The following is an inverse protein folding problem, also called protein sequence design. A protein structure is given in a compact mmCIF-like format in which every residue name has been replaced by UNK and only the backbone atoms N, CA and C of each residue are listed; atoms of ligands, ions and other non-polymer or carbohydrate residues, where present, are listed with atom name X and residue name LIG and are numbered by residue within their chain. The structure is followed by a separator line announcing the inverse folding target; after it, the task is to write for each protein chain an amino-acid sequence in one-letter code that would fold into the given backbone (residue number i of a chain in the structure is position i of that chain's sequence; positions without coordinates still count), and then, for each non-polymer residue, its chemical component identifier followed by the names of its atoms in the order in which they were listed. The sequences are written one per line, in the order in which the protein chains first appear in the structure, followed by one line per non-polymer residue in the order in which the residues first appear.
data_IF_162153748638
#
_entry.id   IF_162153748638
#
_cell.length_a   1.000
_cell.length_b   1.000
_cell.length_c   1.000
_cell.angle_alpha   90.00
_cell.angle_beta   90.00
_cell.angle_gamma   90.00
#
_symmetry.space_group_name_H-M   'P 1'
#
loop_
_entity.id
_entity.type
_entity.pdbx_description
1 polymer ?
#
# COMPACT_ATOMS: atom_id res chain seq x y z
N UNK A 1 -23.21 -3.07 -15.39
CA UNK A 1 -23.34 -3.63 -13.58
C UNK A 1 -22.85 -5.24 -13.28
N UNK A 2 -21.60 -4.94 -14.08
CA UNK A 2 -20.78 -6.51 -14.04
C UNK A 2 -19.52 -6.09 -13.79
N UNK A 3 -18.75 -5.27 -13.12
CA UNK A 3 -17.51 -5.05 -13.17
C UNK A 3 -16.89 -5.39 -11.73
N UNK A 4 -17.66 -5.52 -10.96
CA UNK A 4 -17.08 -5.52 -9.42
C UNK A 4 -16.66 -6.88 -8.75
N UNK A 5 -16.25 -8.07 -9.85
CA UNK A 5 -15.93 -9.17 -9.64
C UNK A 5 -14.27 -9.02 -9.85
N UNK A 6 -13.55 -7.70 -9.88
CA UNK A 6 -12.04 -7.50 -10.01
C UNK A 6 -11.09 -8.90 -9.09
N UNK A 7 -10.43 -10.09 -9.85
CA UNK A 7 -9.77 -10.76 -9.67
C UNK A 7 -8.52 -10.66 -8.46
N UNK A 8 -8.87 -8.90 -8.03
CA UNK A 8 -7.36 -8.58 -7.16
C UNK A 8 -8.92 -8.78 -5.64
N UNK A 9 -9.65 -9.25 -5.45
CA UNK A 9 -10.39 -9.30 -4.47
C UNK A 9 -9.71 -10.39 -3.71
N UNK A 10 -9.98 -11.70 -4.74
CA UNK A 10 -9.09 -12.72 -3.80
C UNK A 10 -7.67 -12.55 -3.92
N UNK A 11 -7.09 -11.81 -4.01
CA UNK A 11 -5.99 -11.47 -3.87
C UNK A 11 -5.57 -10.75 -2.30
N UNK A 12 -6.50 -9.86 -1.26
CA UNK A 12 -6.54 -10.09 -0.23
C UNK A 12 -6.62 -11.03 0.87
N UNK A 13 -7.21 -12.42 0.06
CA UNK A 13 -7.05 -13.34 0.56
C UNK A 13 -5.83 -14.44 0.58
N UNK A 14 -4.92 -13.76 -0.11
CA UNK A 14 -3.49 -14.22 -0.60
C UNK A 14 -2.34 -14.61 0.97
N UNK A 15 -2.42 -15.56 1.40
CA UNK A 15 -1.00 -15.97 2.39
C UNK A 15 0.01 -14.81 2.21
N UNK A 16 0.35 -14.28 3.69
CA UNK A 16 0.96 -13.04 3.37
C UNK A 16 1.11 -11.17 4.04
N UNK A 17 -0.60 -11.52 3.59
CA UNK A 17 -1.14 -10.04 3.86
C UNK A 17 -1.64 -9.69 5.59
N UNK A 18 -1.31 -10.90 6.32
CA UNK A 18 -1.82 -10.71 7.66
C UNK A 18 -3.30 -10.38 8.17
N UNK A 19 -4.18 -9.77 6.76
CA UNK A 19 -5.63 -9.36 7.16
C UNK A 19 -6.50 -10.12 7.85
N UNK A 20 -6.28 -11.32 7.32
CA UNK A 20 -7.28 -12.44 7.69
C UNK A 20 -7.02 -13.03 8.81
N UNK A 21 -6.10 -12.66 9.64
CA UNK A 21 -6.47 -13.22 10.77
C UNK A 21 -7.40 -11.87 11.95
N UNK A 22 -6.77 -10.19 11.44
CA UNK A 22 -7.94 -9.93 11.94
C UNK A 22 -8.87 -9.64 11.69
N UNK A 23 -9.56 -9.80 10.34
CA UNK A 23 -11.00 -10.49 10.02
C UNK A 23 -11.47 -11.44 10.65
N UNK A 24 -10.75 -12.44 11.21
CA UNK A 24 -11.24 -13.31 11.60
C UNK A 24 -10.92 -13.34 13.35
N UNK A 25 -10.58 -12.52 13.95
CA UNK A 25 -10.61 -11.78 15.11
C UNK A 25 -11.95 -11.38 15.56
N UNK A 26 -11.70 -10.12 14.36
CA UNK A 26 -13.36 -9.32 14.45
C UNK A 26 -14.79 -10.12 14.17
N UNK A 27 -14.61 -10.83 13.15
CA UNK A 27 -15.66 -11.57 13.31
C UNK A 27 -16.20 -12.77 15.06
N UNK A 28 -15.21 -13.68 15.33
CA UNK A 28 -15.58 -13.95 16.42
C UNK A 28 -15.48 -12.91 17.67
N UNK A 29 -14.99 -12.04 17.55
CA UNK A 29 -15.35 -10.70 18.33
C UNK A 29 -17.09 -10.12 18.71
N UNK A 30 -17.17 -10.68 17.46
CA UNK A 30 -18.52 -9.81 17.30
C UNK A 30 -19.73 -10.82 17.21
N UNK A 31 -19.60 -12.07 16.97
CA UNK A 31 -20.46 -13.13 17.58
C UNK A 31 -20.13 -13.97 19.10
N UNK A 32 -19.21 -13.44 19.57
CA UNK A 32 -19.50 -13.66 21.59
C UNK A 32 -20.30 -11.93 21.85
N UNK A 33 -19.98 -11.16 21.08
CA UNK A 33 -20.65 -10.05 21.30
C UNK A 33 -21.96 -10.33 21.06
N UNK A 34 -22.27 -10.53 19.99
CA UNK A 34 -23.97 -10.92 19.91
C UNK A 34 -24.50 -12.15 20.64
N UNK A 35 -23.92 -13.42 20.85
CA UNK A 35 -24.43 -14.55 21.71
C UNK A 35 -24.65 -13.38 23.79
N UNK A 36 -23.90 -12.67 23.96
CA UNK A 36 -23.80 -11.93 25.33
C UNK A 36 -24.88 -11.27 25.76
N UNK A 37 -25.06 -10.14 24.23
CA UNK A 37 -26.13 -9.30 23.71
C UNK A 37 -27.83 -10.32 24.28
N UNK A 38 -27.31 -11.25 23.36
CA UNK A 38 -28.59 -12.44 23.58
C UNK A 38 -29.18 -12.67 24.47
N UNK A 39 -28.06 -13.71 25.45
CA UNK A 39 -28.32 -14.08 26.79
C UNK A 39 -29.07 -12.87 27.87
N UNK A 40 -28.72 -11.54 27.63
CA UNK A 40 -29.03 -10.61 28.61
C UNK A 40 -30.66 -9.86 28.61
N UNK A 41 -31.16 -9.23 27.20
CA UNK A 41 -31.74 -9.64 26.57
C UNK A 41 -32.72 -10.36 26.32
N UNK A 42 -32.41 -11.89 27.23
CA UNK A 42 -33.16 -13.60 27.09
C UNK A 42 -33.70 -13.09 28.22
N UNK A 43 -32.74 -12.57 29.24
CA UNK A 43 -33.12 -13.25 31.15
C UNK A 43 -33.94 -11.73 30.76
N UNK A 44 -33.82 -10.49 30.52
CA UNK A 44 -34.56 -9.22 31.06
C UNK A 44 -36.17 -9.32 30.20
N UNK A 45 -36.10 -10.38 29.36
CA UNK A 45 -37.58 -10.71 28.82
C UNK A 45 -37.80 -11.53 29.15
N UNK A 46 -37.63 -12.77 30.22
CA UNK A 46 -38.28 -13.51 31.24
C UNK A 46 -39.02 -12.90 32.21
N UNK A 47 -37.62 -11.81 33.09
CA UNK A 47 -38.25 -11.18 33.95
C UNK A 47 -38.87 -10.34 34.41
N UNK A 48 -39.42 -9.47 33.43
CA UNK A 48 -39.95 -8.22 33.43
C UNK A 48 -41.29 -8.97 32.24
N UNK A 49 -42.57 -7.99 32.69
CA UNK A 49 -43.82 -8.27 31.80
C UNK A 49 -43.79 -6.66 31.18
N UNK A 50 -43.36 -7.35 29.91
CA UNK A 50 -43.16 -6.06 28.57
C UNK A 50 -44.41 -5.43 28.12
N UNK A 51 -44.85 -4.28 28.00
CA UNK A 51 -46.08 -3.66 27.01
C UNK A 51 -46.52 -4.88 26.10
N UNK A 52 -47.76 -4.31 25.55
CA UNK A 52 -47.91 -5.24 24.50
C UNK A 52 -47.34 -4.40 23.36
N UNK A 53 -46.04 -3.28 23.18
CA UNK A 53 -45.97 -2.63 21.72
C UNK A 53 -45.18 -3.57 21.70
N UNK A 54 -43.80 -4.46 22.32
CA UNK A 54 -42.86 -5.34 22.05
C UNK A 54 -43.07 -6.24 21.52
N UNK A 55 -44.40 -6.69 21.40
CA UNK A 55 -45.09 -7.74 20.31
C UNK A 55 -44.53 -7.69 19.10
N UNK A 56 -45.10 -6.31 18.49
CA UNK A 56 -44.86 -5.39 17.26
C UNK A 56 -43.57 -5.51 16.49
N UNK A 57 -42.99 -4.58 17.88
CA UNK A 57 -41.32 -4.22 17.64
C UNK A 57 -40.21 -5.54 17.28
N UNK A 58 -40.87 -6.93 18.46
CA UNK A 58 -39.87 -7.90 18.13
C UNK A 58 -40.37 -9.17 17.09
N UNK A 59 -40.87 -8.44 16.04
CA UNK A 59 -41.97 -9.42 15.35
C UNK A 59 -42.12 -10.71 16.00
N UNK A 60 -43.28 -10.95 16.96
CA UNK A 60 -43.65 -11.92 17.38
C UNK A 60 -44.90 -12.68 16.47
N UNK A 61 -45.58 -12.38 15.42
CA UNK A 61 -46.22 -12.79 15.17
C UNK A 61 -45.26 -13.69 13.88
N UNK A 62 -43.92 -13.62 13.88
CA UNK A 62 -43.18 -14.50 13.18
C UNK A 62 -43.14 -15.92 14.18
N UNK A 63 -42.96 -17.21 13.42
CA UNK A 63 -42.71 -18.63 14.04
C UNK A 63 -41.08 -18.24 14.56
N UNK A 64 -40.71 -18.61 15.44
CA UNK A 64 -39.47 -18.11 16.63
C UNK A 64 -38.66 -18.62 15.44
N UNK A 65 -38.36 -19.84 15.13
CA UNK A 65 -37.67 -20.04 14.21
C UNK A 65 -37.20 -19.30 12.34
N UNK A 66 -38.41 -18.78 11.90
CA UNK A 66 -38.28 -18.01 10.87
C UNK A 66 -37.65 -16.73 11.07
N UNK A 67 -38.15 -16.19 12.72
CA UNK A 67 -37.44 -14.92 13.10
C UNK A 67 -35.97 -15.10 13.19
N UNK A 68 -35.57 -15.90 14.24
CA UNK A 68 -34.37 -15.77 14.02
C UNK A 68 -33.52 -16.00 12.53
N UNK A 69 -33.84 -16.94 11.86
CA UNK A 69 -33.33 -16.95 10.51
C UNK A 69 -33.10 -15.19 10.00
N UNK A 70 -34.25 -14.28 9.85
CA UNK A 70 -34.65 -13.16 9.45
C UNK A 70 -33.73 -12.36 10.43
N UNK A 71 -33.09 -12.33 11.18
CA UNK A 71 -32.41 -11.45 12.58
C UNK A 71 -31.39 -12.34 11.98
N UNK A 72 -30.44 -13.43 11.90
CA UNK A 72 -29.14 -13.38 11.22
C UNK A 72 -28.96 -13.28 9.70
N UNK A 73 -29.77 -13.43 9.16
CA UNK A 73 -29.60 -12.82 7.60
C UNK A 73 -29.22 -11.51 7.38
N UNK A 74 -30.24 -10.69 8.13
CA UNK A 74 -29.98 -9.56 8.16
C UNK A 74 -28.94 -8.63 8.77
N UNK A 75 -28.05 -9.39 10.36
CA UNK A 75 -26.64 -9.44 10.39
C UNK A 75 -25.78 -9.53 9.83
N UNK A 76 -26.08 -10.54 9.58
CA UNK A 76 -24.82 -11.11 8.38
C UNK A 76 -24.76 -10.41 7.11
N UNK A 77 -25.96 -10.07 6.31
CA UNK A 77 -26.09 -8.76 5.45
C UNK A 77 -25.54 -7.66 5.80
N UNK A 78 -25.84 -6.56 6.82
CA UNK A 78 -25.38 -5.76 7.32
C UNK A 78 -23.92 -5.63 7.65
N UNK A 79 -23.35 -6.42 8.28
CA UNK A 79 -21.85 -6.76 8.49
C UNK A 79 -21.03 -6.78 6.96
N UNK A 80 -21.63 -7.81 6.10
CA UNK A 80 -20.70 -7.57 4.65
C UNK A 80 -20.82 -6.39 3.95
N UNK A 81 -21.95 -5.81 4.17
CA UNK A 81 -22.50 -4.59 3.27
C UNK A 81 -20.85 -3.31 4.13
N UNK A 82 -21.40 -3.39 5.77
CA UNK A 82 -20.18 -2.28 5.82
C UNK A 82 -18.69 -2.63 6.02
N UNK A 83 -18.23 -4.35 5.82
CA UNK A 83 -17.03 -4.46 5.55
C UNK A 83 -16.79 -4.02 3.98
N UNK A 84 -17.66 -4.04 3.23
CA UNK A 84 -17.65 -3.63 1.90
C UNK A 84 -17.34 -2.48 1.67
N UNK A 85 -18.05 -1.24 2.31
CA UNK A 85 -17.75 -0.05 2.51
C UNK A 85 -16.85 0.25 2.97
N UNK A 86 -16.40 0.22 4.43
CA UNK A 86 -14.91 0.43 4.42
C UNK A 86 -13.85 0.16 4.49
N UNK A 87 -14.04 -1.03 3.57
CA UNK A 87 -12.58 -1.38 2.82
C UNK A 87 -12.83 -0.02 1.50
N UNK A 88 -13.95 0.09 0.53
CA UNK A 88 -14.11 0.96 -0.13
C UNK A 88 -13.70 2.20 0.04
N UNK A 89 -14.14 2.42 1.19
CA UNK A 89 -13.91 4.28 1.81
C UNK A 89 -12.46 4.27 2.15
N UNK A 90 -11.63 3.13 2.26
CA UNK A 90 -10.16 3.65 3.18
C UNK A 90 -9.25 3.32 1.78
N UNK A 91 -9.99 2.48 0.91
CA UNK A 91 -9.16 2.26 -0.30
C UNK A 91 -8.88 4.10 -0.73
N UNK A 92 -10.14 4.24 -1.26
CA UNK A 92 -10.25 5.96 -2.51
C UNK A 92 -10.44 6.94 -0.94
N UNK A 93 -9.24 6.88 0.29
CA UNK A 93 -8.88 7.88 0.96
C UNK A 93 -7.34 7.59 0.99
N UNK A 94 -6.40 6.56 0.75
CA UNK A 94 -5.48 6.21 0.96
C UNK A 94 -4.63 6.77 -0.34
N UNK A 95 -5.44 6.38 -1.58
CA UNK A 95 -4.79 6.61 -3.22
C UNK A 95 -4.78 7.68 -3.50
N UNK A 96 -3.70 8.05 -4.16
CA UNK A 96 -3.78 9.29 -5.34
C UNK A 96 -4.38 8.67 -6.63
N UNK A 97 -5.09 9.56 -6.94
CA UNK A 97 -5.89 9.33 -8.14
C UNK A 97 -5.35 8.98 -9.52
N UNK A 98 -3.99 8.76 -9.95
CA UNK A 98 -3.20 8.55 -11.27
C UNK A 98 -2.20 7.42 -11.06
N UNK A 99 -2.69 6.11 -10.70
CA UNK A 99 -2.49 5.28 -11.93
C UNK A 99 -2.92 3.71 -11.53
N UNK A 100 -3.39 3.15 -13.10
CA UNK A 100 -4.27 1.78 -12.49
C UNK A 100 -3.14 0.77 -12.01
N UNK A 101 -2.30 0.62 -11.22
CA UNK A 101 -1.70 -0.28 -10.57
C UNK A 101 -2.71 -0.53 -9.22
N UNK A 102 -3.29 -1.90 -9.65
CA UNK A 102 -3.81 -2.48 -8.15
C UNK A 102 -3.20 -2.39 -6.99
N UNK A 103 -3.43 -1.88 -5.78
CA UNK A 103 -2.85 -1.15 -4.93
C UNK A 103 -1.99 -2.99 -3.82
N UNK A 104 -2.79 -3.70 -4.64
CA UNK A 104 -1.63 -5.18 -4.18
C UNK A 104 -0.50 -5.55 -4.77
N UNK A 105 -0.54 -4.86 -6.04
CA UNK A 105 0.72 -4.87 -6.53
C UNK A 105 1.99 -3.70 -6.26
N UNK A 106 1.72 -2.75 -5.51
CA UNK A 106 2.76 -1.83 -4.83
C UNK A 106 2.72 -2.60 -3.64
N UNK A 107 1.98 -2.81 -2.73
CA UNK A 107 2.19 -3.45 -1.19
C UNK A 107 2.64 -4.66 -1.48
N UNK A 108 2.52 -5.42 -2.68
CA UNK A 108 3.22 -7.10 -2.46
C UNK A 108 4.47 -6.87 -3.13
N UNK A 109 4.88 -6.16 -4.74
CA UNK A 109 6.23 -5.37 -4.51
C UNK A 109 7.26 -4.92 -3.78
N UNK A 110 6.89 -3.87 -2.77
CA UNK A 110 7.48 -3.73 -1.63
C UNK A 110 7.66 -4.99 -0.83
N UNK A 111 6.81 -5.58 -0.32
CA UNK A 111 6.92 -6.41 0.98
C UNK A 111 7.65 -7.78 0.79
N UNK A 112 7.81 -7.84 -1.08
CA UNK A 112 8.50 -8.72 -1.36
C UNK A 112 10.04 -8.28 -1.75
N UNK A 113 10.08 -7.37 -2.57
CA UNK A 113 11.56 -6.93 -2.30
C UNK A 113 12.23 -6.51 -1.41
N UNK A 114 11.45 -5.97 -0.20
CA UNK A 114 12.49 -6.08 1.48
C UNK A 114 12.86 -7.01 1.89
N UNK A 115 12.26 -8.57 1.10
CA UNK A 115 12.40 -9.98 1.85
C UNK A 115 13.82 -10.51 0.56
N UNK A 116 13.77 -9.47 -0.56
CA UNK A 116 15.18 -9.46 -1.44
C UNK A 116 16.56 -10.09 -0.73
N UNK A 117 17.60 -10.38 -1.60
CA UNK A 117 18.89 -10.55 -1.18
C UNK A 117 19.55 -9.09 -1.08
N UNK A 118 20.01 -8.93 0.47
CA UNK A 118 20.99 -7.67 0.43
C UNK A 118 22.51 -7.68 -0.27
N UNK A 119 22.50 -6.71 -1.58
CA UNK A 119 23.20 -6.56 -2.70
C UNK A 119 23.83 -5.59 -2.35
N UNK A 120 25.09 -5.43 -2.13
CA UNK A 120 26.57 -4.34 -1.77
C UNK A 120 26.82 -4.13 -3.38
N UNK A 121 26.52 -2.92 -4.28
CA UNK A 121 27.12 -2.73 -5.46
C UNK A 121 28.34 -1.25 -5.42
N UNK A 122 29.54 -1.67 -6.03
CA UNK A 122 30.70 -1.39 -5.86
C UNK A 122 31.59 -0.87 -7.19
N UNK A 123 31.45 0.68 -7.36
CA UNK A 123 31.82 0.77 -8.60
C UNK A 123 31.57 2.23 -8.65
N UNK A 124 31.76 2.73 -9.97
CA UNK A 124 31.46 4.30 -10.71
C UNK A 124 30.90 3.90 -11.98
N UNK A 125 30.59 5.51 -13.05
CA UNK A 125 30.68 5.72 -13.99
C UNK A 125 29.00 4.90 -14.44
N UNK A 126 29.13 5.32 -15.56
CA UNK A 126 27.42 4.54 -16.75
C UNK A 126 27.12 3.24 -16.16
N UNK A 127 27.92 2.32 -15.63
CA UNK A 127 27.84 0.69 -15.94
C UNK A 127 26.87 0.25 -14.32
N UNK A 128 27.43 1.33 -13.57
CA UNK A 128 27.07 0.85 -12.08
C UNK A 128 25.65 1.04 -12.01
N UNK A 129 25.21 2.94 -12.65
CA UNK A 129 24.08 3.43 -12.22
C UNK A 129 23.06 2.44 -13.14
N UNK A 130 23.38 1.72 -14.27
CA UNK A 130 22.41 0.78 -14.99
C UNK A 130 22.32 -0.54 -14.67
N UNK A 131 23.21 -1.18 -13.58
CA UNK A 131 23.43 -1.93 -12.88
C UNK A 131 22.26 -1.87 -11.91
N UNK A 132 22.29 -0.62 -11.07
CA UNK A 132 21.00 -0.51 -10.15
C UNK A 132 19.76 -0.06 -9.85
N UNK A 133 19.91 0.40 -11.46
CA UNK A 133 18.11 0.59 -12.28
C UNK A 133 17.59 -0.55 -12.66
N UNK A 134 18.75 -1.92 -13.15
CA UNK A 134 17.91 -3.24 -12.80
C UNK A 134 17.86 -3.76 -12.16
N UNK A 135 18.91 -3.67 -10.90
CA UNK A 135 18.55 -4.50 -9.56
C UNK A 135 17.65 -4.13 -8.39
N UNK A 136 16.81 -2.90 -8.88
CA UNK A 136 16.04 -2.33 -7.84
C UNK A 136 14.65 -3.32 -8.46
N UNK A 137 14.55 -3.77 -9.81
CA UNK A 137 13.28 -4.35 -9.89
C UNK A 137 13.28 -5.94 -9.21
N UNK A 138 14.44 -6.49 -8.67
CA UNK A 138 14.59 -7.87 -7.71
C UNK A 138 14.84 -7.49 -6.64
N UNK A 139 15.54 -6.93 -6.06
CA UNK A 139 15.82 -6.22 -4.38
C UNK A 139 15.20 -4.84 -4.15
N UNK A 140 14.82 -4.85 -2.80
CA UNK A 140 15.09 -3.46 -2.20
C UNK A 140 16.15 -2.95 -1.27
N UNK A 141 17.34 -4.30 -1.01
CA UNK A 141 18.02 -4.60 0.00
C UNK A 141 19.61 -3.87 -0.90
N UNK A 142 19.69 -2.80 -1.37
CA UNK A 142 20.89 -2.48 -2.52
C UNK A 142 21.19 -1.59 -1.75
N UNK A 143 22.61 -1.41 -1.45
CA UNK A 143 23.34 -0.60 -1.49
C UNK A 143 24.77 -0.22 -2.18
N UNK A 144 24.49 1.03 -2.83
CA UNK A 144 25.65 1.29 -3.86
C UNK A 144 26.97 2.28 -3.09
N UNK A 145 28.20 1.53 -3.68
CA UNK A 145 29.25 2.57 -3.07
C UNK A 145 29.81 2.89 -4.24
N UNK A 146 29.38 4.14 -4.21
CA UNK A 146 30.18 4.92 -5.73
C UNK A 146 31.81 5.44 -5.61
N UNK A 147 32.59 5.01 -6.27
CA UNK A 147 33.93 6.24 -6.37
C UNK A 147 33.48 7.38 -6.63
N UNK A 148 34.53 8.51 -6.02
CA UNK A 148 34.60 9.82 -6.10
C UNK A 148 35.54 10.21 -6.99
N UNK A 149 36.19 9.60 -7.28
CA UNK A 149 37.91 9.82 -7.92
C UNK A 149 37.64 10.44 -9.26
N UNK A 150 36.52 10.61 -10.15
CA UNK A 150 36.36 11.14 -11.48
C UNK A 150 36.69 12.81 -11.69
N UNK A 151 37.37 12.72 -12.78
CA UNK A 151 38.07 14.16 -12.56
C UNK A 151 37.59 14.37 -14.33
N UNK A 152 37.00 14.26 -14.35
CA UNK A 152 36.37 14.41 -15.96
C UNK A 152 35.19 15.40 -16.19
N UNK A 153 35.11 15.93 -17.40
CA UNK A 153 33.83 16.82 -17.82
C UNK A 153 33.64 17.55 -16.64
N UNK A 154 32.58 18.16 -17.04
CA UNK A 154 31.58 19.12 -15.41
C UNK A 154 31.45 18.91 -14.24
N UNK A 155 31.90 17.47 -13.78
CA UNK A 155 32.20 17.05 -12.29
C UNK A 155 33.70 17.59 -12.12
N UNK A 156 34.52 17.33 -13.03
CA UNK A 156 35.80 18.10 -12.97
C UNK A 156 36.12 19.38 -13.13
N UNK A 157 35.30 19.74 -13.47
CA UNK A 157 35.26 21.89 -12.97
C UNK A 157 34.88 22.31 -12.13
N UNK A 158 33.61 21.82 -12.28
CA UNK A 158 33.48 21.99 -10.20
C UNK A 158 33.66 21.53 -9.25
N UNK A 159 34.51 20.65 -9.50
CA UNK A 159 35.70 19.87 -8.29
C UNK A 159 36.65 21.11 -8.39
N UNK A 160 37.20 21.45 -9.64
CA UNK A 160 38.42 22.50 -9.51
C UNK A 160 38.18 24.01 -9.30
N UNK A 161 37.08 24.44 -9.35
CA UNK A 161 36.07 25.66 -9.26
C UNK A 161 35.63 25.81 -7.48
N UNK A 162 35.23 24.94 -7.01
CA UNK A 162 34.55 24.80 -5.64
C UNK A 162 35.07 23.80 -5.16
N UNK A 163 36.09 23.42 -4.76
CA UNK A 163 36.65 22.09 -4.25
C UNK A 163 36.15 21.38 -3.48
N UNK A 164 34.98 20.67 -3.89
CA UNK A 164 34.07 19.81 -3.85
C UNK A 164 34.19 18.59 -4.56
N UNK A 165 33.29 17.14 -3.86
CA UNK A 165 33.87 16.38 -4.42
C UNK A 165 32.64 16.23 -5.42
N UNK A 166 33.55 15.31 -6.60
CA UNK A 166 32.72 15.25 -8.19
C UNK A 166 31.78 14.77 -7.79
N UNK A 167 30.49 15.37 -8.69
CA UNK A 167 28.81 15.07 -8.08
C UNK A 167 28.20 13.89 -8.81
N UNK A 168 28.98 13.69 -10.28
CA UNK A 168 28.54 13.29 -11.36
C UNK A 168 28.16 11.70 -11.17
N UNK A 169 29.28 10.72 -10.58
CA UNK A 169 28.90 8.71 -10.61
C UNK A 169 27.81 9.16 -9.51
N UNK A 170 27.72 9.74 -8.51
CA UNK A 170 27.07 9.97 -7.10
C UNK A 170 25.16 10.14 -8.19
N UNK A 171 25.26 11.53 -8.79
CA UNK A 171 24.32 11.66 -9.63
C UNK A 171 23.21 10.44 -9.91
N UNK A 172 24.26 10.30 -10.72
CA UNK A 172 23.69 8.89 -11.56
C UNK A 172 23.54 7.97 -11.11
N UNK A 173 23.81 7.56 -9.96
CA UNK A 173 23.26 6.14 -9.18
C UNK A 173 21.98 6.67 -8.24
N UNK A 174 21.75 8.00 -7.51
CA UNK A 174 20.78 8.53 -6.99
C UNK A 174 19.78 8.49 -8.10
N UNK A 175 19.61 8.78 -9.31
CA UNK A 175 18.57 9.26 -10.43
C UNK A 175 18.55 7.38 -11.27
N UNK A 176 18.81 6.33 -10.76
CA UNK A 176 19.20 5.36 -11.21
C UNK A 176 17.77 4.55 -10.03
N UNK A 177 18.30 4.89 -8.77
CA UNK A 177 17.69 4.45 -7.48
C UNK A 177 16.31 4.89 -7.33
N UNK A 178 16.44 6.29 -8.06
CA UNK A 178 15.10 6.91 -7.53
C UNK A 178 13.77 5.94 -7.94
N UNK A 179 12.95 6.30 -7.30
CA UNK A 179 11.51 6.04 -8.05
C UNK A 179 10.47 7.53 -7.78
N UNK A 180 11.09 8.44 -8.96
CA UNK A 180 10.89 9.90 -9.19
C UNK A 180 9.93 9.60 -10.47
N UNK A 181 9.11 10.80 -10.47
CA UNK A 181 8.00 11.15 -11.09
C UNK A 181 9.26 11.20 -12.97
N UNK A 182 8.72 10.88 -13.93
CA UNK A 182 9.85 11.44 -15.29
C UNK A 182 10.43 12.74 -15.49
N UNK A 183 9.49 13.63 -14.86
CA UNK A 183 9.67 14.86 -14.97
C UNK A 183 11.20 15.38 -14.36
N UNK A 184 11.22 14.89 -12.65
CA UNK A 184 11.85 14.99 -11.88
C UNK A 184 13.11 14.16 -12.19
N UNK A 185 13.45 13.35 -12.98
CA UNK A 185 14.35 12.70 -13.72
C UNK A 185 14.70 13.19 -14.79
N UNK A 186 13.96 13.60 -15.62
CA UNK A 186 14.49 14.58 -16.70
C UNK A 186 15.38 16.10 -16.09
N UNK A 187 14.52 16.46 -15.36
CA UNK A 187 15.44 17.38 -14.77
C UNK A 187 16.62 17.70 -13.58
N UNK A 188 16.59 16.45 -12.72
CA UNK A 188 17.82 16.12 -12.46
C UNK A 188 19.25 15.29 -13.39
N UNK A 189 18.54 14.86 -14.83
CA UNK A 189 19.54 14.61 -15.44
C UNK A 189 19.50 15.59 -16.53
N UNK A 190 19.44 16.72 -16.66
CA UNK A 190 19.24 17.89 -17.47
C UNK A 190 20.57 18.65 -17.63
N UNK A 191 21.17 18.77 -18.81
CA UNK A 191 22.42 19.49 -19.13
C UNK A 191 22.03 20.37 -20.02
N UNK A 192 22.49 21.75 -19.16
CA UNK A 192 22.74 23.01 -20.37
C UNK A 192 23.28 23.19 -21.85
N UNK A 193 22.62 23.59 -21.93
CA UNK A 193 22.96 23.48 -23.86
C UNK A 193 24.59 24.53 -24.16
N UNK A 194 24.94 24.56 -25.10
CA UNK A 194 26.54 25.69 -25.34
C UNK A 194 25.26 27.10 -25.67
N UNK A 195 26.05 27.91 -25.17
CA UNK A 195 25.91 29.18 -25.28
C UNK A 195 25.43 30.05 -23.75
N UNK A 196 25.45 29.73 -22.91
CA UNK A 196 25.58 29.87 -21.31
C UNK A 196 26.66 29.53 -20.88
N UNK A 197 27.03 30.77 -19.35
CA UNK A 197 28.12 30.61 -19.13
C UNK A 197 28.20 28.91 -17.81
N UNK A 198 26.91 28.45 -18.37
CA UNK A 198 26.31 26.96 -17.76
C UNK A 198 26.63 25.68 -18.44
N UNK A 199 26.94 26.03 -19.80
CA UNK A 199 27.03 25.11 -20.68
C UNK A 199 28.22 23.79 -20.28
N UNK A 200 27.43 22.50 -20.56
CA UNK A 200 27.59 21.61 -20.43
C UNK A 200 27.73 21.06 -18.70
N UNK A 201 27.48 22.11 -17.98
CA UNK A 201 26.81 22.02 -16.57
C UNK A 201 25.96 20.88 -16.20
N UNK A 202 25.42 20.41 -15.11
CA UNK A 202 24.54 19.18 -14.92
C UNK A 202 23.71 20.23 -14.18
N UNK A 203 22.17 20.14 -14.04
CA UNK A 203 21.32 21.13 -13.12
C UNK A 203 21.39 20.06 -11.80
#
# INVERSE_FOLDING_TARGET
MNRLLNADFLKWLYPGMHIKRWLALLMLGVAIMGLGIAYILREAYVSYTFPSVFYYLTLQFIPRFWRGIMFMGASVGLVLFALWHLNSSLLSAVLPRKRDSSLVNIIWGQRYLRRGPKIVAIGGGTGLSILLRGLKQYTGNLIAIVTVADDGGSSGRLRRELGIQPPGDLRNCIAALADAEPLMTRLFQYRFSDGSDLAGHSF
#
